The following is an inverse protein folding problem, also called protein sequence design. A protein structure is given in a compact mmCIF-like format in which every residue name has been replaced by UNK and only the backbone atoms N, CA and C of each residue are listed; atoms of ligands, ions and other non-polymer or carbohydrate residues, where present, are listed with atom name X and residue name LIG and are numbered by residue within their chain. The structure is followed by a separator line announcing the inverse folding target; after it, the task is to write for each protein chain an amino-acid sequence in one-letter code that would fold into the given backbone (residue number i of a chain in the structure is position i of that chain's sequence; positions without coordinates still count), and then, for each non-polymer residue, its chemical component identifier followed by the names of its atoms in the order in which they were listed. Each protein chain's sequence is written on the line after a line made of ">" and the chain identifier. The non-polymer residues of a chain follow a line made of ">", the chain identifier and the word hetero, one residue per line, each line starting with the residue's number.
data_IF_596168886241
#
_entry.id   IF_596168886241
#
_cell.length_a   1.000
_cell.length_b   1.000
_cell.length_c   1.000
_cell.angle_alpha   90.00
_cell.angle_beta   90.00
_cell.angle_gamma   90.00
#
_symmetry.space_group_name_H-M   'P 1'
#
loop_
_entity.id
_entity.type
_entity.pdbx_description
1 polymer ?
#
# COMPACT_ATOMS: atom_id res chain seq x y z
N UNK A 1 -0.08 20.07 -7.86
CA UNK A 1 -0.09 18.89 -7.91
C UNK A 1 -0.99 18.16 -9.27
N UNK A 2 -0.10 17.51 -9.73
CA UNK A 2 -0.71 16.89 -10.85
C UNK A 2 -1.90 16.17 -10.35
N UNK A 3 -2.89 16.36 -11.14
CA UNK A 3 -4.50 15.47 -10.39
C UNK A 3 -4.50 13.98 -11.61
N UNK A 4 -3.31 13.78 -11.79
CA UNK A 4 -3.04 12.42 -12.51
C UNK A 4 -3.77 11.38 -12.21
N UNK A 5 -5.08 11.05 -13.10
CA UNK A 5 -5.34 9.67 -12.86
C UNK A 5 -4.53 8.65 -13.44
N UNK A 6 -5.15 7.49 -13.19
CA UNK A 6 -4.25 6.15 -13.39
C UNK A 6 -5.23 5.13 -12.93
N UNK A 7 -5.34 3.80 -13.70
CA UNK A 7 -6.56 3.30 -13.80
C UNK A 7 -5.24 1.66 -13.23
N UNK A 8 -5.92 1.26 -12.41
CA UNK A 8 -5.31 -0.71 -12.08
C UNK A 8 -6.73 -1.29 -12.16
N UNK A 9 -6.09 -2.40 -11.75
CA UNK A 9 -7.42 -3.98 -11.55
C UNK A 9 -6.88 -4.97 -10.67
N UNK A 10 -7.36 -6.10 -10.59
CA UNK A 10 -7.45 -7.64 -10.27
C UNK A 10 -6.78 -7.98 -11.46
N UNK A 11 -6.17 -9.25 -11.29
CA UNK A 11 -5.54 -10.14 -12.65
C UNK A 11 -6.47 -10.81 -13.50
N UNK A 12 -7.67 -11.05 -13.34
CA UNK A 12 -8.69 -11.28 -14.14
C UNK A 12 -9.63 -10.06 -14.55
N UNK A 13 -9.42 -8.87 -13.84
CA UNK A 13 -9.74 -7.41 -14.52
C UNK A 13 -11.39 -7.29 -14.06
N UNK A 14 -11.79 -8.43 -12.93
CA UNK A 14 -13.03 -7.69 -13.04
C UNK A 14 -13.54 -7.27 -11.85
N UNK A 15 -12.15 -6.44 -10.82
CA UNK A 15 -12.28 -5.22 -9.94
C UNK A 15 -11.00 -4.28 -10.88
N UNK A 16 -11.48 -3.47 -10.63
CA UNK A 16 -11.04 -1.83 -11.76
C UNK A 16 -11.09 -0.73 -10.45
N UNK A 17 -10.03 -0.31 -10.46
CA UNK A 17 -10.12 1.22 -9.76
C UNK A 17 -9.35 2.64 -10.57
N UNK A 18 -9.41 3.66 -10.20
CA UNK A 18 -8.91 4.63 -10.28
C UNK A 18 -8.06 5.68 -9.13
N UNK A 19 -6.63 5.54 -9.37
CA UNK A 19 -5.71 6.01 -8.37
C UNK A 19 -6.49 7.52 -8.33
N UNK A 20 -6.47 8.33 -8.08
CA UNK A 20 -6.66 10.03 -8.19
C UNK A 20 -4.88 10.60 -7.58
N UNK A 21 -3.95 10.69 -7.96
CA UNK A 21 -2.60 11.64 -7.78
C UNK A 21 -1.54 10.88 -7.34
N UNK A 22 -0.54 10.65 -6.27
CA UNK A 22 0.54 10.26 -6.41
C UNK A 22 0.70 10.02 -4.79
N UNK A 23 0.35 8.71 -3.95
CA UNK A 23 0.81 7.64 -3.44
C UNK A 23 1.74 9.08 -1.71
N UNK A 24 1.34 9.00 -0.76
CA UNK A 24 2.15 10.39 0.39
C UNK A 24 3.86 9.67 0.34
N UNK A 25 3.44 8.40 -0.03
CA UNK A 25 5.30 7.65 0.52
C UNK A 25 4.73 6.21 -0.22
N UNK A 26 5.96 5.78 -0.53
CA UNK A 26 6.16 4.18 -1.35
C UNK A 26 6.68 2.83 -0.24
N UNK A 27 6.57 1.78 -0.16
CA UNK A 27 7.27 0.91 0.44
C UNK A 27 8.02 -0.47 -0.08
N UNK A 28 8.79 -0.46 -0.10
CA UNK A 28 9.18 -1.88 -0.73
C UNK A 28 9.32 -3.22 0.74
N UNK A 29 8.47 -3.42 1.08
CA UNK A 29 8.08 -4.52 2.03
C UNK A 29 8.80 -5.55 1.78
N UNK A 30 9.71 -6.23 3.14
CA UNK A 30 10.44 -7.52 2.97
C UNK A 30 9.76 -8.53 3.99
N UNK A 31 8.80 -8.10 4.63
CA UNK A 31 8.17 -9.22 6.37
C UNK A 31 7.97 -9.93 5.50
N UNK A 32 7.66 -11.22 6.49
CA UNK A 32 7.26 -12.78 5.97
C UNK A 32 5.30 -12.46 5.83
N UNK A 33 4.58 -11.66 6.05
CA UNK A 33 3.18 -11.71 5.94
C UNK A 33 3.49 -11.01 4.88
N UNK A 34 4.02 -10.06 4.08
CA UNK A 34 4.03 -9.50 2.82
C UNK A 34 3.88 -10.72 1.69
N UNK A 35 6.04 -11.61 2.05
CA UNK A 35 6.21 -12.77 1.13
C UNK A 35 4.51 -13.38 0.79
N UNK A 36 4.04 -13.76 2.13
CA UNK A 36 2.87 -15.33 2.11
C UNK A 36 1.99 -14.42 1.30
N UNK A 37 1.67 -13.12 1.33
CA UNK A 37 0.41 -12.76 1.08
C UNK A 37 0.43 -12.01 -0.71
N UNK A 38 1.30 -12.42 -1.40
CA UNK A 38 1.61 -12.09 -2.47
C UNK A 38 1.84 -13.34 -3.37
N UNK A 39 2.86 -14.13 -2.57
CA UNK A 39 3.47 -15.03 -3.20
C UNK A 39 4.75 -14.77 -3.79
N UNK A 40 5.07 -13.53 -3.18
CA UNK A 40 6.51 -13.08 -4.34
C UNK A 40 7.33 -12.88 -3.54
N UNK A 41 8.85 -12.05 -3.29
CA UNK A 41 9.92 -11.80 -2.43
C UNK A 41 9.70 -10.31 -1.73
N UNK A 42 8.54 -9.76 -2.01
CA UNK A 42 8.21 -8.31 -1.42
C UNK A 42 7.15 -7.60 -1.80
N UNK A 43 6.31 -6.86 -1.16
CA UNK A 43 4.98 -6.19 -1.53
C UNK A 43 5.48 -4.70 -1.94
N UNK A 44 5.14 -3.92 -2.73
CA UNK A 44 5.06 -2.58 -2.98
C UNK A 44 3.84 -1.98 -2.69
N UNK A 45 3.78 -0.95 -1.80
CA UNK A 45 2.75 -0.58 -1.17
C UNK A 45 2.99 0.70 -1.17
N UNK A 46 2.17 1.56 -1.84
CA UNK A 46 1.55 2.95 -2.23
C UNK A 46 0.85 3.02 -0.96
N UNK A 47 1.08 4.15 0.13
CA UNK A 47 0.34 4.70 0.97
C UNK A 47 -0.63 6.21 0.67
N UNK A 48 -1.80 6.01 0.36
CA UNK A 48 -2.71 6.91 0.12
C UNK A 48 -3.51 7.08 0.72
N UNK A 49 -4.54 8.30 1.01
CA UNK A 49 -6.25 7.91 1.64
C UNK A 49 -7.18 7.81 0.84
N UNK A 50 -7.64 6.46 1.40
CA UNK A 50 -8.93 6.16 0.83
C UNK A 50 -9.79 6.62 -0.30
N UNK A 51 -9.72 7.45 0.09
CA UNK A 51 -10.99 8.78 -0.84
C UNK A 51 -10.31 8.50 -2.05
N UNK A 52 -9.09 8.25 -2.21
CA UNK A 52 -8.32 8.37 -3.27
C UNK A 52 -8.09 7.26 -4.56
N UNK A 53 -8.75 6.53 -3.91
CA UNK A 53 -8.82 4.99 -4.72
C UNK A 53 -10.68 4.65 -4.79
N UNK A 54 -10.73 4.90 -6.48
CA UNK A 54 -12.38 4.90 -6.54
C UNK A 54 -12.26 3.90 -7.43
N UNK A 55 -13.03 3.15 -6.72
CA UNK A 55 -13.35 1.82 -7.62
C UNK A 55 -14.36 1.67 -8.59
N UNK A 56 -14.24 1.57 -9.77
CA UNK A 56 -15.52 1.54 -10.56
C UNK A 56 -15.97 0.75 -11.25
N UNK A 57 -15.35 -0.40 -11.25
CA UNK A 57 -15.79 -1.90 -11.76
C UNK A 57 -15.66 -3.35 -10.21
N UNK A 58 -17.00 -3.79 -10.26
CA UNK A 58 -16.46 -5.25 -8.96
C UNK A 58 -16.47 -4.58 -7.47
N UNK A 59 -16.62 -5.63 -6.94
CA UNK A 59 -16.64 -5.02 -5.13
C UNK A 59 -15.01 -6.09 -4.61
N UNK A 60 -14.14 -5.63 -4.43
CA UNK A 60 -13.47 -6.15 -3.62
C UNK A 60 -13.75 -6.48 -2.52
N UNK A 61 -13.51 -7.55 -1.51
CA UNK A 61 -13.89 -8.20 -0.31
C UNK A 61 -12.39 -8.00 0.71
N UNK A 62 -12.54 -7.50 1.84
CA UNK A 62 -11.86 -7.87 2.88
C UNK A 62 -11.53 -8.68 3.68
N UNK A 63 -10.18 -9.23 3.72
CA UNK A 63 -9.96 -10.74 4.40
C UNK A 63 -9.17 -10.24 5.88
N UNK A 64 -9.63 -10.47 6.68
CA UNK A 64 -9.22 -10.32 8.12
C UNK A 64 -7.83 -11.12 8.30
N UNK A 65 -6.73 -10.49 8.66
CA UNK A 65 -5.52 -11.29 8.78
C UNK A 65 -5.11 -10.94 9.90
N UNK A 66 -4.72 -12.02 11.34
CA UNK A 66 -3.95 -11.69 12.32
C UNK A 66 -2.58 -10.91 12.26
N UNK A 67 -1.95 -10.60 12.86
CA UNK A 67 -0.68 -9.65 13.58
C UNK A 67 -0.27 -9.97 14.54
N UNK A 68 1.08 -9.69 14.31
CA UNK A 68 2.20 -9.95 15.68
C UNK A 68 1.40 -8.53 16.77
N UNK A 69 1.30 -7.62 16.04
CA UNK A 69 0.97 -6.46 16.92
C UNK A 69 -0.59 -6.22 17.43
N UNK A 70 -1.16 -7.18 17.08
CA UNK A 70 -2.71 -7.38 17.58
C UNK A 70 -3.49 -6.77 16.91
N UNK A 71 -3.11 -5.46 15.77
CA UNK A 71 -3.81 -4.97 15.43
C UNK A 71 -4.64 -5.80 14.16
N UNK A 72 -5.70 -5.14 13.71
CA UNK A 72 -6.18 -5.96 12.51
C UNK A 72 -5.63 -5.56 11.43
N UNK A 73 -5.59 -6.13 10.42
CA UNK A 73 -5.15 -6.18 8.93
C UNK A 73 -6.09 -6.67 7.83
N UNK A 74 -6.74 -5.62 7.53
CA UNK A 74 -7.64 -6.51 6.53
C UNK A 74 -7.11 -6.28 5.07
N UNK A 75 -7.15 -7.00 3.92
CA UNK A 75 -6.33 -7.24 3.13
C UNK A 75 -7.95 -7.15 1.98
N UNK A 76 -8.00 -6.32 0.96
CA UNK A 76 -9.14 -6.19 0.24
C UNK A 76 -8.65 -7.01 -1.73
N UNK A 77 -9.58 -8.46 -1.65
CA UNK A 77 -8.80 -9.23 -2.67
C UNK A 77 -10.35 -9.17 -3.69
N UNK A 78 -10.22 -9.10 -5.01
CA UNK A 78 -10.58 -9.78 -5.84
C UNK A 78 -11.64 -10.70 -5.28
N UNK A 79 -12.76 -11.07 -5.41
CA UNK A 79 -13.96 -12.51 -5.26
C UNK A 79 -13.52 -14.03 -6.07
N UNK A 80 -13.58 -13.03 -7.45
CA UNK A 80 -13.10 -14.44 -8.17
C UNK A 80 -11.77 -14.78 -8.28
N UNK A 81 -10.17 -13.90 -8.47
CA UNK A 81 -9.13 -14.26 -8.67
C UNK A 81 -7.94 -13.85 -7.74
N UNK A 82 -8.66 -13.70 -6.13
CA UNK A 82 -7.96 -13.20 -4.74
C UNK A 82 -6.84 -12.30 -5.20
N UNK A 83 -6.74 -11.71 -6.39
CA UNK A 83 -5.79 -10.83 -6.23
C UNK A 83 -5.69 -9.74 -5.07
N UNK A 84 -4.34 -9.05 -4.25
CA UNK A 84 -4.77 -8.50 -3.21
C UNK A 84 -5.00 -7.10 -3.97
N UNK A 85 -5.60 -6.30 -3.79
CA UNK A 85 -5.54 -4.57 -4.42
C UNK A 85 -5.18 -3.50 -3.28
N UNK A 86 -5.14 -3.90 -1.96
CA UNK A 86 -4.88 -3.16 -1.00
C UNK A 86 -5.32 -3.71 0.18
N UNK A 87 -4.52 -3.01 1.51
CA UNK A 87 -5.39 -3.27 3.02
C UNK A 87 -4.96 -2.28 3.08
N UNK A 88 -5.49 -2.11 4.74
CA UNK A 88 -5.70 -1.31 5.74
C UNK A 88 -5.60 -1.88 6.89
N UNK A 89 -4.85 -1.27 7.73
CA UNK A 89 -4.40 -1.34 9.59
C UNK A 89 -5.01 -0.92 10.41
N UNK A 90 -5.72 -1.82 11.42
CA UNK A 90 -6.16 -1.42 12.48
C UNK A 90 -7.93 -0.66 12.07
N UNK A 91 -8.10 -1.34 11.57
CA UNK A 91 -9.67 -0.19 10.43
C UNK A 91 -9.56 0.66 9.97
N UNK A 92 -8.34 1.44 9.64
CA UNK A 92 -7.79 2.51 9.18
C UNK A 92 -7.91 2.66 8.06
N UNK A 93 -9.87 2.71 7.59
CA UNK A 93 -10.45 2.87 6.34
C UNK A 93 -9.97 4.24 5.13
N UNK A 94 -9.42 4.94 5.97
CA UNK A 94 -8.98 6.67 5.24
C UNK A 94 -8.05 6.35 5.21
N UNK A 95 -6.71 5.26 5.50
CA UNK A 95 -5.45 5.25 4.67
C UNK A 95 -5.35 3.65 3.93
N UNK A 96 -5.05 3.54 3.05
CA UNK A 96 -4.92 2.08 2.41
C UNK A 96 -3.48 1.83 2.19
N UNK A 97 -3.00 0.91 1.78
CA UNK A 97 -1.95 0.26 1.44
C UNK A 97 -2.25 -0.44 0.13
N UNK A 98 -2.02 0.41 -1.13
CA UNK A 98 -2.64 0.00 -2.35
C UNK A 98 -1.12 -0.33 -2.76
N UNK A 99 -1.30 -1.92 -3.44
CA UNK A 99 -0.17 -2.78 -4.38
C UNK A 99 -0.11 -1.96 -5.06
N UNK A 100 0.43 -1.46 -5.51
CA UNK A 100 1.15 -0.50 -6.95
C UNK A 100 1.68 -1.02 -8.14
N UNK A 101 1.66 -2.51 -8.00
CA UNK A 101 2.19 -3.32 -9.21
C UNK A 101 0.79 -4.02 -9.60
N UNK A 102 -0.58 -3.33 -9.30
CA UNK A 102 -1.87 -3.78 -9.84
C UNK A 102 -2.10 -2.47 -10.68
N UNK A 103 -2.01 -1.62 -10.70
CA UNK A 103 -1.35 -0.68 -11.41
C UNK A 103 -1.29 -0.94 -12.77
N UNK A 104 -2.25 -0.34 -14.01
CA UNK A 104 -2.14 -0.53 -15.32
C UNK A 104 -0.41 -0.37 -16.23
N UNK A 105 -0.07 0.89 -14.89
CA UNK A 105 1.47 0.85 -15.24
C UNK A 105 2.08 0.92 -14.18
N UNK A 106 2.59 -0.44 -13.74
CA UNK A 106 3.20 -0.76 -12.59
C UNK A 106 4.24 -0.24 -11.89
N UNK A 107 5.14 0.63 -13.20
CA UNK A 107 6.90 1.32 -12.81
C UNK A 107 6.12 2.69 -12.33
N UNK A 108 5.20 3.14 -12.58
CA UNK A 108 4.81 4.74 -12.14
C UNK A 108 5.53 5.18 -10.74
N UNK A 109 5.86 4.62 -10.16
CA UNK A 109 6.26 4.88 -8.34
C UNK A 109 7.27 3.92 -8.17
N UNK A 110 8.32 3.92 -8.07
CA UNK A 110 9.41 3.59 -7.58
C UNK A 110 9.18 3.78 -6.07
N UNK A 111 9.66 2.83 -5.68
CA UNK A 111 9.75 2.70 -3.84
C UNK A 111 10.78 3.84 -2.99
N UNK A 112 9.98 4.72 -2.30
CA UNK A 112 10.86 5.35 -1.63
C UNK A 112 11.89 4.82 -0.43
N UNK A 113 11.18 3.76 -0.27
CA UNK A 113 12.15 2.84 0.96
C UNK A 113 12.33 1.06 0.52
N UNK A 114 13.05 0.40 1.27
CA UNK A 114 12.71 -0.85 2.10
C UNK A 114 12.57 -0.78 3.33
N UNK A 115 11.53 -1.60 3.51
CA UNK A 115 11.66 -2.00 5.58
C UNK A 115 11.15 -3.57 5.47
N UNK A 116 11.85 -3.37 6.39
CA UNK A 116 11.74 -4.91 6.87
C UNK A 116 12.83 -6.05 6.17
N UNK A 117 14.02 -5.59 6.42
CA UNK A 117 15.24 -6.11 5.31
C UNK A 117 15.65 -7.31 6.41
N UNK A 118 15.57 -7.18 7.34
CA UNK A 118 15.72 -8.30 8.45
C UNK A 118 15.28 -9.87 7.89
N UNK A 119 14.29 -9.90 6.81
CA UNK A 119 13.18 -10.80 6.63
C UNK A 119 13.52 -10.80 4.95
N UNK A 120 14.53 -10.17 4.54
CA UNK A 120 14.84 -10.37 2.60
C UNK A 120 15.29 -11.36 2.52
N UNK A 121 14.98 -12.06 1.23
CA UNK A 121 15.85 -13.32 0.77
C UNK A 121 16.60 -12.58 -0.09
N UNK A 122 17.73 -13.84 0.59
CA UNK A 122 19.26 -13.45 0.84
C UNK A 122 19.61 -13.43 -0.90
N UNK A 123 18.77 -13.76 -2.31
CA UNK A 123 18.62 -13.44 -3.47
C UNK A 123 18.40 -11.99 -4.16
N UNK A 124 17.76 -11.66 -3.17
CA UNK A 124 17.41 -10.55 -3.81
C UNK A 124 18.45 -8.86 -3.43
N UNK A 125 18.38 -8.52 -4.55
CA UNK A 125 19.73 -7.17 -4.55
C UNK A 125 18.71 -6.29 -4.16
N UNK A 126 19.23 -5.31 -3.25
CA UNK A 126 18.83 -4.31 -3.12
C UNK A 126 19.46 -3.20 -4.41
N UNK A 127 18.78 -1.95 -4.55
CA UNK A 127 19.38 -0.80 -5.41
C UNK A 127 20.53 -0.27 -4.78
N UNK A 128 21.09 0.65 -5.02
CA UNK A 128 22.40 1.31 -4.68
C UNK A 128 21.79 2.64 -4.16
N UNK A 129 22.18 2.76 -2.98
CA UNK A 129 21.17 4.10 -2.56
C UNK A 129 20.45 4.06 -2.24
N UNK A 130 19.32 3.34 -2.14
CA UNK A 130 17.97 3.37 -1.54
C UNK A 130 18.02 3.14 -0.34
N UNK A 131 17.22 4.02 0.62
CA UNK A 131 17.06 4.03 2.06
C UNK A 131 16.65 2.51 2.39
N UNK A 132 17.02 1.80 3.36
CA UNK A 132 16.90 0.73 4.13
C UNK A 132 16.70 0.77 5.15
N UNK A 133 15.54 0.04 5.83
CA UNK A 133 15.28 -0.46 7.44
C UNK A 133 14.67 -2.11 7.70
N UNK A 134 15.56 -2.71 8.72
CA UNK A 134 15.76 -3.52 9.13
C UNK A 134 14.03 -4.11 9.93
N UNK A 135 13.45 -2.95 10.29
CA UNK A 135 12.09 -3.23 10.42
C UNK A 135 11.25 -1.93 10.00
N UNK A 136 10.47 -1.14 11.08
CA UNK A 136 10.02 0.03 10.15
C UNK A 136 10.84 1.32 10.43
N UNK A 137 10.52 2.62 10.15
CA UNK A 137 11.49 3.74 10.49
C UNK A 137 10.36 4.66 10.78
N UNK A 138 10.37 6.00 11.32
CA UNK A 138 9.90 6.94 11.54
C UNK A 138 9.23 8.08 10.61
N UNK A 139 8.18 8.14 10.70
CA UNK A 139 7.31 8.57 9.50
C UNK A 139 7.65 10.29 9.74
N UNK A 140 8.45 10.59 10.45
CA UNK A 140 8.62 11.94 10.91
C UNK A 140 9.92 12.74 10.30
N UNK A 141 10.73 11.55 10.24
CA UNK A 141 11.61 11.62 9.76
C UNK A 141 11.97 11.60 8.08
N UNK A 142 11.41 10.38 7.82
CA UNK A 142 11.55 10.22 6.57
C UNK A 142 10.74 10.32 5.52
N UNK A 143 9.38 11.05 6.06
CA UNK A 143 8.42 11.39 4.59
C UNK A 143 8.62 12.90 4.47
N UNK A 144 8.24 13.29 3.67
CA UNK A 144 8.17 14.55 3.20
C UNK A 144 7.23 15.66 3.32
N UNK A 145 7.64 16.49 3.83
CA UNK A 145 6.79 17.26 4.58
C UNK A 145 5.44 17.94 4.27
N UNK A 146 4.89 17.91 2.64
CA UNK A 146 3.31 17.26 2.14
C UNK A 146 2.80 16.10 2.28
N UNK A 147 3.77 14.66 2.55
CA UNK A 147 2.61 13.88 2.94
C UNK A 147 2.70 13.76 4.57
N UNK A 148 3.52 14.61 4.97
CA UNK A 148 2.82 14.55 6.76
C UNK A 148 1.38 15.21 6.56
N UNK A 149 1.43 16.50 5.95
CA UNK A 149 0.86 17.34 5.97
C UNK A 149 -0.66 16.52 5.49
N UNK A 150 -0.69 15.58 4.32
CA UNK A 150 -1.76 14.99 3.57
C UNK A 150 -2.11 14.09 4.88
N UNK A 151 -1.51 13.08 5.55
CA UNK A 151 -1.58 12.04 5.87
C UNK A 151 -2.83 12.75 7.56
N UNK A 152 -1.55 13.68 7.99
CA UNK A 152 -2.51 14.77 9.15
C UNK A 152 -3.94 14.50 8.74
N UNK A 153 -4.14 15.21 7.67
CA UNK A 153 -5.44 15.87 7.41
C UNK A 153 -6.44 15.06 7.19
N UNK A 154 -5.90 13.50 6.78
CA UNK A 154 -7.21 12.69 6.19
C UNK A 154 -7.24 12.04 7.56
N UNK A 155 -6.12 11.76 8.45
CA UNK A 155 -6.51 11.42 10.01
C UNK A 155 -7.42 11.86 10.87
N UNK A 156 -7.19 13.21 10.76
CA UNK A 156 -8.31 14.55 11.44
C UNK A 156 -9.49 14.38 10.51
N UNK A 157 -9.77 14.47 9.36
CA UNK A 157 -11.11 14.53 8.53
C UNK A 157 -11.68 12.72 9.16
N UNK A 158 -10.83 11.18 9.38
CA UNK A 158 -11.81 10.76 9.86
C UNK A 158 -12.47 10.59 11.28
N UNK A 159 -11.08 11.38 12.18
CA UNK A 159 -11.90 12.09 13.35
C UNK A 159 -13.37 12.54 13.49
N UNK A 160 -12.95 12.94 13.14
CA UNK A 160 -14.30 14.26 12.67
C UNK A 160 -15.20 13.56 12.25
N UNK A 161 -15.53 12.16 11.41
CA UNK A 161 -16.87 12.07 10.92
C UNK A 161 -16.95 10.48 11.58
N UNK A 162 -16.45 10.39 12.61
CA UNK A 162 -16.82 8.98 13.52
C UNK A 162 -17.48 9.55 15.10
#
# INVERSE_FOLDING_TARGET
>A
MSDTIRSGQCFCGAVRYRLHGAPMFVHCCHCRDCQKQTGGAFAVNGLIEGERVEVFQGEPQPIRMATESGYPHDIYRCTACQSPLWSDYGGRTWLRFLRLVTLDEPGAFAPDVHIYTRSKLPWVALPEGVRVFEEYYDVRKEWPAESQARYKAAKDKASASG
#
